data_IF_121517192438
#
_entry.id   IF_121517192438
#
_cell.length_a   1.000
_cell.length_b   1.000
_cell.length_c   1.000
_cell.angle_alpha   90.00
_cell.angle_beta   90.00
_cell.angle_gamma   90.00
#
_symmetry.space_group_name_H-M   'P 1'
#
loop_
_entity.id
_entity.type
_entity.pdbx_description
1 polymer ?
#
# COMPACT_ATOMS: atom_id res chain seq x y z
N UNK A 1 24.50 2.54 1.94
CA UNK A 1 23.10 2.32 2.88
C UNK A 1 22.18 1.66 1.87
N UNK A 2 21.57 0.51 2.50
CA UNK A 2 20.75 -0.47 1.79
C UNK A 2 18.99 0.35 2.41
N UNK A 3 18.00 0.54 1.92
CA UNK A 3 16.62 0.58 2.44
C UNK A 3 15.55 -0.31 1.59
N UNK A 4 14.98 -0.92 2.77
CA UNK A 4 14.12 -2.03 1.95
C UNK A 4 12.48 -1.05 1.96
N UNK A 5 11.89 -1.45 1.18
CA UNK A 5 10.55 -0.71 0.99
C UNK A 5 9.34 -1.77 0.91
N UNK A 6 8.43 -1.77 1.10
CA UNK A 6 6.96 -2.45 0.44
C UNK A 6 6.00 -1.51 0.60
N UNK A 7 5.22 -1.94 -0.58
CA UNK A 7 4.71 -0.65 -1.49
C UNK A 7 2.88 -1.09 -1.47
N UNK A 8 1.67 -0.74 -1.19
CA UNK A 8 0.55 -1.09 -0.59
C UNK A 8 -0.26 0.05 -1.68
N UNK A 9 -1.06 -0.35 -3.10
CA UNK A 9 -2.04 0.40 -3.73
C UNK A 9 -2.96 -0.44 -4.11
N UNK A 10 -3.88 0.73 -3.61
CA UNK A 10 -5.43 0.75 -3.74
C UNK A 10 -5.92 1.70 -4.68
N UNK A 11 -6.78 1.48 -5.56
CA UNK A 11 -7.91 2.11 -6.35
C UNK A 11 -9.00 1.56 -6.25
N UNK A 12 -9.70 2.72 -6.51
CA UNK A 12 -11.50 2.82 -6.00
C UNK A 12 -11.73 1.51 -4.49
N UNK A 13 -12.56 0.98 -4.27
CA UNK A 13 -13.05 -0.09 -3.68
C UNK A 13 -11.91 -1.24 -3.89
N UNK A 14 -10.95 -1.50 -4.56
CA UNK A 14 -10.38 -2.86 -4.77
C UNK A 14 -9.48 -2.76 -3.25
N UNK A 15 -9.05 -4.32 -3.36
CA UNK A 15 -8.12 -4.44 -2.35
C UNK A 15 -6.74 -4.20 -2.88
N UNK A 16 -5.96 -3.85 -1.63
CA UNK A 16 -4.51 -3.51 -1.57
C UNK A 16 -3.53 -4.63 -2.30
N UNK A 17 -2.82 -4.14 -3.56
CA UNK A 17 -1.84 -4.57 -4.26
C UNK A 17 -0.76 -4.01 -4.15
N UNK A 18 0.45 -5.38 -4.35
CA UNK A 18 1.88 -4.74 -4.62
C UNK A 18 1.79 -4.67 -6.31
N UNK A 19 1.17 -5.51 -6.97
CA UNK A 19 1.11 -5.50 -8.30
C UNK A 19 1.14 -4.57 -9.11
N UNK A 20 2.11 -3.87 -9.96
CA UNK A 20 2.35 -2.61 -10.91
C UNK A 20 1.19 -3.00 -11.32
N UNK A 21 1.45 -4.02 -12.53
CA UNK A 21 0.35 -4.73 -14.01
C UNK A 21 -1.48 -4.19 -13.20
N UNK A 22 -1.10 -5.06 -11.87
CA UNK A 22 -2.98 -4.82 -11.62
C UNK A 22 -3.37 -3.08 -11.32
N UNK A 23 -2.38 -2.44 -10.77
CA UNK A 23 -2.62 -1.12 -10.48
C UNK A 23 -3.17 -0.46 -11.92
N UNK A 24 -2.13 -0.35 -12.61
CA UNK A 24 -2.47 -0.24 -13.97
C UNK A 24 -4.07 -0.60 -14.71
N UNK A 25 -4.37 -1.53 -15.00
CA UNK A 25 -5.31 -2.25 -15.38
C UNK A 25 -6.56 -1.88 -14.41
N UNK A 26 -6.76 -1.74 -12.61
CA UNK A 26 -8.22 -1.74 -12.37
C UNK A 26 -7.82 0.15 -12.18
N UNK A 27 -6.67 0.81 -12.40
CA UNK A 27 -7.29 1.99 -12.53
C UNK A 27 -7.47 2.16 -14.13
N UNK A 28 -7.00 1.83 -15.30
CA UNK A 28 -7.70 1.56 -16.28
C UNK A 28 -9.54 2.10 -16.52
N UNK A 29 -9.62 0.71 -15.79
CA UNK A 29 -11.22 0.04 -15.72
C UNK A 29 -12.00 1.04 -15.09
N UNK A 30 -11.26 1.59 -13.91
CA UNK A 30 -11.86 2.90 -12.93
C UNK A 30 -12.48 3.92 -13.68
N UNK A 31 -11.29 4.67 -14.95
CA UNK A 31 -11.60 5.56 -15.91
C UNK A 31 -12.59 5.38 -16.66
N UNK A 32 -12.05 3.93 -17.76
CA UNK A 32 -13.48 3.86 -18.88
C UNK A 32 -14.99 3.05 -18.72
N UNK A 33 -15.12 3.28 -17.02
CA UNK A 33 -16.05 2.66 -16.84
C UNK A 33 -16.69 3.77 -15.33
N UNK A 34 -16.30 4.64 -15.49
CA UNK A 34 -17.03 6.02 -14.37
C UNK A 34 -16.96 5.53 -12.92
N UNK A 35 -15.93 4.69 -12.98
CA UNK A 35 -16.17 3.59 -11.26
C UNK A 35 -15.21 5.10 -10.45
N UNK A 36 -14.92 4.56 -9.08
CA UNK A 36 -14.62 5.78 -8.10
C UNK A 36 -13.56 5.52 -8.69
N UNK A 37 -12.32 6.59 -9.03
CA UNK A 37 -11.18 6.73 -9.74
C UNK A 37 -10.17 7.11 -8.30
N UNK A 38 -10.19 7.18 -7.33
CA UNK A 38 -9.36 7.59 -6.06
C UNK A 38 -8.40 6.23 -5.66
N UNK A 39 -7.43 6.53 -5.64
CA UNK A 39 -6.51 5.62 -5.28
C UNK A 39 -5.55 6.85 -4.33
N UNK A 40 -4.91 5.60 -3.72
CA UNK A 40 -3.72 5.11 -2.62
C UNK A 40 -2.51 4.51 -2.85
N UNK A 41 -0.94 5.09 -2.48
CA UNK A 41 -0.25 4.15 -1.74
C UNK A 41 -0.13 4.21 -0.68
N UNK A 42 0.49 3.29 -0.23
CA UNK A 42 1.07 3.41 1.01
C UNK A 42 2.49 2.68 1.02
N UNK A 43 3.80 3.24 1.35
CA UNK A 43 5.31 2.78 1.46
C UNK A 43 5.51 2.82 2.91
N UNK A 44 5.58 1.76 3.08
CA UNK A 44 6.67 1.41 4.36
C UNK A 44 8.09 1.04 4.26
N UNK A 45 8.95 2.04 4.85
CA UNK A 45 10.36 1.64 4.45
C UNK A 45 11.21 1.61 6.18
N UNK A 46 11.93 0.47 5.87
CA UNK A 46 13.19 0.61 6.83
C UNK A 46 14.33 0.43 6.51
N UNK A 47 15.44 0.94 6.84
CA UNK A 47 16.86 1.03 6.57
C UNK A 47 17.56 -0.30 7.68
N UNK A 48 18.51 -0.50 6.53
CA UNK A 48 19.53 -1.79 6.99
C UNK A 48 19.95 -1.07 7.89
N UNK A 49 19.54 -1.19 9.86
CA UNK A 49 21.14 -1.36 11.02
C UNK A 49 21.56 -2.59 11.21
N UNK A 50 22.72 -2.13 12.21
CA UNK A 50 23.34 -3.32 12.65
C UNK A 50 21.99 -3.63 13.78
N UNK A 51 22.30 -5.09 13.70
CA UNK A 51 21.52 -6.20 14.84
C UNK A 51 19.93 -5.99 14.46
N UNK A 52 19.39 -4.78 13.54
CA UNK A 52 18.34 -4.64 13.11
C UNK A 52 17.70 -4.62 11.95
N UNK A 53 17.61 -5.90 11.16
CA UNK A 53 17.72 -6.34 9.60
C UNK A 53 15.87 -5.53 9.54
N UNK A 54 16.06 -4.91 8.05
CA UNK A 54 14.99 -3.89 7.69
C UNK A 54 13.52 -4.70 7.66
N UNK A 55 13.66 -5.88 7.21
CA UNK A 55 12.82 -6.88 6.76
C UNK A 55 11.98 -7.10 7.96
N UNK A 56 12.64 -7.62 9.00
CA UNK A 56 12.41 -7.60 10.73
C UNK A 56 10.99 -6.16 11.20
N UNK A 57 11.62 -5.00 10.87
CA UNK A 57 11.16 -3.91 11.33
C UNK A 57 10.10 -3.38 10.49
N UNK A 58 10.00 -3.25 9.25
CA UNK A 58 8.53 -3.80 8.80
C UNK A 58 7.54 -4.53 8.68
N UNK A 59 7.92 -5.38 8.85
CA UNK A 59 7.12 -6.96 9.31
C UNK A 59 6.39 -6.87 10.79
N UNK A 60 7.28 -6.31 11.72
CA UNK A 60 6.81 -5.87 12.82
C UNK A 60 5.96 -4.74 12.81
N UNK A 61 6.29 -3.46 12.15
CA UNK A 61 5.49 -2.44 11.77
C UNK A 61 3.97 -2.38 11.19
N UNK A 62 4.05 -3.47 10.40
CA UNK A 62 2.88 -3.99 9.53
C UNK A 62 2.14 -4.55 10.51
N UNK A 63 2.33 -5.58 11.76
CA UNK A 63 1.80 -6.27 12.17
C UNK A 63 1.08 -5.07 13.51
N UNK A 64 1.58 -4.61 13.84
CA UNK A 64 1.10 -3.45 14.61
C UNK A 64 0.23 -2.53 14.36
N UNK A 65 0.51 -1.87 12.72
CA UNK A 65 -0.22 -1.17 11.84
C UNK A 65 -2.00 -2.02 11.75
N UNK A 66 -1.91 -3.36 11.67
CA UNK A 66 -3.00 -4.40 11.33
C UNK A 66 -3.57 -4.06 10.04
N UNK A 67 -4.36 -3.62 9.48
CA UNK A 67 -5.18 -3.56 8.25
C UNK A 67 -4.33 -2.74 7.63
N UNK A 68 -4.00 -3.09 6.39
CA UNK A 68 -3.87 -2.12 5.67
C UNK A 68 -4.97 -1.28 4.55
N UNK A 69 -5.97 -1.95 4.63
CA UNK A 69 -6.82 -1.41 3.73
C UNK A 69 -7.89 -0.42 4.71
N UNK A 70 -8.05 -0.41 5.78
CA UNK A 70 -8.49 0.23 6.39
C UNK A 70 -7.90 1.59 7.16
N UNK A 71 -6.59 1.89 7.06
CA UNK A 71 -5.81 2.80 6.73
C UNK A 71 -6.17 3.99 5.26
N UNK A 72 -5.96 2.71 4.39
CA UNK A 72 -6.45 3.51 2.72
C UNK A 72 -7.73 4.10 2.85
N UNK A 73 -8.78 3.31 3.71
CA UNK A 73 -10.26 4.35 3.57
C UNK A 73 -10.18 5.13 4.37
N UNK A 74 -9.44 4.99 5.57
CA UNK A 74 -9.48 6.39 6.27
C UNK A 74 -8.86 7.67 5.68
N UNK A 75 -7.99 7.10 5.07
CA UNK A 75 -7.65 8.28 4.18
C UNK A 75 -7.60 8.62 2.87
N UNK A 76 -8.69 8.12 2.68
CA UNK A 76 -9.63 8.38 1.21
C UNK A 76 -11.13 8.93 1.93
N UNK A 77 -11.15 9.36 3.11
CA UNK A 77 -12.04 9.68 3.70
C UNK A 77 -13.63 8.85 4.05
N UNK A 78 -13.40 7.26 3.96
CA UNK A 78 -14.21 6.41 3.85
C UNK A 78 -14.42 6.11 5.46
N UNK A 79 -15.77 5.68 5.65
CA UNK A 79 -16.35 5.23 7.46
C UNK A 79 -16.17 3.99 7.69
#
# INVERSE_FOLDING_TARGET
>A
MVRHVVSFYIVGQGAPTGSRPTVKIETMKARLLGQDQRAIAILVSAQQGEGHPADAVISAFLTDLGDVQLLADRAMGLR
#
